data_IF_383195529700
#
_entry.id   IF_383195529700
#
_cell.length_a   1.000
_cell.length_b   1.000
_cell.length_c   1.000
_cell.angle_alpha   90.00
_cell.angle_beta   90.00
_cell.angle_gamma   90.00
#
_symmetry.space_group_name_H-M   'P 1'
#
loop_
_entity.id
_entity.type
_entity.pdbx_description
1 polymer ?
#
# COMPACT_ATOMS: atom_id res chain seq x y z
N UNK A 1 5.80 5.96 14.58
CA UNK A 1 7.40 5.52 14.84
C UNK A 1 8.36 5.31 13.40
N UNK A 2 8.15 5.42 12.33
CA UNK A 2 8.82 5.52 11.24
C UNK A 2 9.16 7.10 10.66
N UNK A 3 7.79 7.91 10.87
CA UNK A 3 7.90 9.03 10.51
C UNK A 3 8.57 10.04 11.10
N UNK A 4 8.47 9.47 12.49
CA UNK A 4 9.38 10.18 13.64
C UNK A 4 10.94 10.10 13.87
N UNK A 5 11.34 8.91 13.09
CA UNK A 5 12.48 8.40 12.42
C UNK A 5 13.66 9.05 11.54
N UNK A 6 12.56 9.06 10.50
CA UNK A 6 12.69 10.12 8.68
C UNK A 6 13.27 11.31 9.47
N UNK A 7 12.01 12.11 10.52
CA UNK A 7 12.40 13.61 10.79
C UNK A 7 13.83 13.87 11.88
N UNK A 8 13.89 12.80 12.70
CA UNK A 8 15.08 12.90 13.53
C UNK A 8 16.50 12.50 13.19
N UNK A 9 16.15 11.72 11.53
CA UNK A 9 17.21 11.91 9.96
C UNK A 9 17.52 13.08 9.42
N UNK A 10 17.16 13.98 9.80
CA UNK A 10 16.70 15.54 9.12
C UNK A 10 15.87 15.16 7.61
N UNK A 11 15.12 14.09 7.37
CA UNK A 11 14.49 13.99 6.17
C UNK A 11 12.90 14.26 6.32
N UNK A 12 12.40 15.29 5.59
CA UNK A 12 10.98 15.77 5.45
C UNK A 12 10.31 14.65 5.04
N UNK A 13 8.76 14.42 5.28
CA UNK A 13 8.02 12.62 4.86
C UNK A 13 7.17 13.48 4.54
N UNK A 14 5.93 13.27 3.85
CA UNK A 14 4.76 13.40 3.19
C UNK A 14 4.18 11.67 3.56
N UNK A 15 3.13 11.59 4.74
CA UNK A 15 2.80 10.72 4.97
C UNK A 15 1.27 11.00 4.42
N UNK A 16 0.95 9.65 3.76
CA UNK A 16 -0.29 9.51 3.08
C UNK A 16 -1.15 7.98 2.85
N UNK A 17 -2.26 7.89 2.14
CA UNK A 17 -2.65 6.60 1.98
C UNK A 17 -3.17 5.82 1.18
N UNK A 18 -3.36 5.01 0.35
CA UNK A 18 -4.43 4.40 -0.95
C UNK A 18 -5.56 3.43 -0.26
N UNK A 19 -6.85 3.41 -0.68
CA UNK A 19 -7.67 4.32 -0.89
C UNK A 19 -7.52 5.76 -0.83
N UNK A 20 -7.34 6.95 -1.14
CA UNK A 20 -7.19 8.49 -0.53
C UNK A 20 -6.46 9.22 -0.93
N UNK A 21 -5.60 10.10 0.19
CA UNK A 21 -4.65 10.76 0.08
C UNK A 21 -5.12 12.56 -0.04
N UNK A 22 -6.17 12.59 -1.16
CA UNK A 22 -6.71 13.74 -1.54
C UNK A 22 -8.22 14.14 -1.91
N UNK A 23 -8.75 15.10 -1.60
CA UNK A 23 -10.36 15.20 -2.04
C UNK A 23 -11.04 14.33 -2.73
N UNK A 24 -10.04 14.80 -4.45
CA UNK A 24 -10.86 13.52 -4.75
C UNK A 24 -10.69 11.48 -4.83
N UNK A 25 -9.54 12.06 -4.59
CA UNK A 25 -9.32 9.83 -4.26
C UNK A 25 -9.90 9.65 -2.54
N UNK A 26 -10.56 10.70 -1.72
CA UNK A 26 -11.35 10.59 -0.59
C UNK A 26 -12.55 10.17 -0.99
N UNK A 27 -13.16 11.20 -2.06
CA UNK A 27 -14.27 11.21 -1.96
C UNK A 27 -14.88 9.23 -3.38
N UNK A 28 -13.83 9.24 -3.76
CA UNK A 28 -13.45 7.35 -4.42
C UNK A 28 -13.36 6.33 -3.18
N UNK A 29 -12.79 6.64 -2.45
CA UNK A 29 -12.38 5.65 -1.21
C UNK A 29 -13.14 5.56 -0.51
N UNK A 30 -14.45 6.41 -0.51
CA UNK A 30 -15.86 6.50 0.29
C UNK A 30 -16.95 5.55 -0.83
N UNK A 31 -16.68 5.92 -1.72
CA UNK A 31 -17.60 4.30 -2.86
C UNK A 31 -16.76 3.50 -3.06
N UNK A 32 -15.28 3.14 -2.60
CA UNK A 32 -14.86 1.51 -2.40
C UNK A 32 -15.18 1.22 -0.61
N UNK A 33 -15.43 1.63 -0.17
CA UNK A 33 -15.55 1.32 1.36
C UNK A 33 -17.22 0.79 1.79
N UNK A 34 -17.77 1.60 1.08
CA UNK A 34 -19.25 1.76 1.05
C UNK A 34 -19.59 1.91 -0.10
N UNK A 35 -20.10 0.98 -0.58
CA UNK A 35 -20.78 0.55 -2.15
C UNK A 35 -21.81 0.69 -2.70
N UNK A 36 -22.74 1.68 -3.11
CA UNK A 36 -23.88 1.30 -3.25
C UNK A 36 -24.54 0.27 -3.57
N UNK A 37 -25.89 -0.03 -3.23
CA UNK A 37 -26.61 -1.39 -3.98
C UNK A 37 -25.62 -3.04 -3.84
N UNK A 38 -25.71 -3.65 -4.81
CA UNK A 38 -24.95 -4.59 -4.35
C UNK A 38 -23.64 -5.02 -4.67
N UNK A 39 -23.15 -3.84 -4.65
CA UNK A 39 -21.55 -3.33 -4.46
C UNK A 39 -20.61 -3.35 -5.72
N UNK A 40 -19.48 -3.17 -6.24
CA UNK A 40 -19.14 -2.97 -7.37
C UNK A 40 -18.26 -4.65 -7.92
N UNK A 41 -18.43 -4.84 -9.54
CA UNK A 41 -17.78 -5.71 -9.85
C UNK A 41 -16.40 -5.49 -9.71
N UNK A 42 -15.64 -6.32 -10.05
CA UNK A 42 -14.26 -6.62 -9.39
C UNK A 42 -13.26 -5.64 -11.22
N UNK A 43 -13.78 -5.39 -12.01
CA UNK A 43 -13.84 -4.65 -13.18
C UNK A 43 -14.01 -2.70 -12.77
N UNK A 44 -14.99 -3.34 -12.36
CA UNK A 44 -15.31 -1.39 -11.30
C UNK A 44 -14.69 -0.97 -10.19
N UNK A 45 -14.46 -1.93 -9.79
CA UNK A 45 -13.44 -1.49 -8.53
C UNK A 45 -11.84 -1.51 -8.76
N UNK A 46 -11.28 -2.05 -9.40
CA UNK A 46 -9.94 -1.76 -10.23
C UNK A 46 -10.02 -0.31 -10.74
N UNK A 47 -11.06 0.02 -11.80
CA UNK A 47 -10.98 1.43 -11.89
C UNK A 47 -10.96 2.21 -10.80
N UNK A 48 -12.05 2.14 -10.07
CA UNK A 48 -11.93 3.17 -8.98
C UNK A 48 -10.27 3.52 -8.67
N UNK A 49 -10.11 2.17 -8.01
CA UNK A 49 -8.59 1.87 -7.34
C UNK A 49 -7.71 3.36 -8.28
N UNK A 50 -7.56 2.45 -9.58
CA UNK A 50 -7.18 3.35 -10.36
C UNK A 50 -7.11 4.55 -10.60
N UNK A 51 -8.58 5.23 -10.97
CA UNK A 51 -8.67 6.84 -10.90
C UNK A 51 -8.37 7.37 -9.36
N UNK A 52 -8.52 6.56 -8.49
CA UNK A 52 -8.08 7.25 -6.86
C UNK A 52 -6.43 7.53 -6.65
N UNK A 53 -5.78 6.59 -7.02
CA UNK A 53 -4.40 6.75 -7.71
C UNK A 53 -4.01 7.52 -8.44
N UNK A 54 -4.51 7.95 -9.62
CA UNK A 54 -4.35 8.93 -10.68
C UNK A 54 -4.63 10.03 -9.82
N UNK A 55 -5.55 10.48 -8.90
CA UNK A 55 -5.65 12.08 -8.45
C UNK A 55 -4.46 12.39 -7.30
N UNK A 56 -4.36 10.89 -6.82
CA UNK A 56 -3.01 10.78 -5.96
C UNK A 56 -2.18 11.47 -6.01
N UNK A 57 -1.59 10.38 -6.88
CA UNK A 57 -0.30 10.79 -7.32
C UNK A 57 -0.07 11.85 -8.20
N UNK A 58 -0.85 12.60 -9.13
CA UNK A 58 -1.06 13.89 -9.50
C UNK A 58 -0.73 15.18 -8.89
N UNK A 59 -1.65 15.14 -7.50
CA UNK A 59 -1.91 16.00 -6.40
C UNK A 59 -1.20 16.10 -5.56
N UNK A 60 -0.46 14.85 -5.14
CA UNK A 60 0.13 14.68 -3.88
C UNK A 60 1.46 14.28 -4.03
N UNK A 61 1.56 12.98 -4.64
CA UNK A 61 2.94 12.31 -4.67
C UNK A 61 4.26 12.47 -5.24
N UNK A 62 3.31 13.20 -6.82
CA UNK A 62 4.46 13.61 -7.60
C UNK A 62 5.02 15.22 -6.95
N UNK A 63 4.01 15.87 -6.79
CA UNK A 63 4.83 17.41 -6.08
C UNK A 63 5.76 17.04 -5.17
N UNK A 64 5.13 15.63 -4.17
CA UNK A 64 6.21 16.14 -3.04
C UNK A 64 7.40 15.37 -3.34
N UNK A 65 7.71 14.41 -4.02
CA UNK A 65 8.39 14.05 -4.95
C UNK A 65 9.33 15.29 -5.62
N UNK A 66 8.95 15.95 -6.18
CA UNK A 66 9.54 16.87 -7.48
C UNK A 66 10.62 18.60 -6.31
N UNK A 67 9.62 18.00 -5.14
CA UNK A 67 10.16 18.71 -3.78
C UNK A 67 11.15 18.27 -3.07
N UNK A 68 11.78 17.27 -3.61
CA UNK A 68 12.58 16.66 -2.93
C UNK A 68 12.14 15.78 -1.57
N UNK A 69 11.14 15.83 -1.47
CA UNK A 69 10.09 15.53 0.13
C UNK A 69 10.46 13.85 -0.37
N UNK A 70 10.40 12.74 0.95
CA UNK A 70 9.80 11.32 1.07
C UNK A 70 8.62 11.10 1.41
N UNK A 71 8.41 10.42 0.58
CA UNK A 71 6.66 9.77 0.46
C UNK A 71 6.55 8.67 1.36
N UNK A 72 5.75 8.62 2.30
CA UNK A 72 5.44 7.15 2.97
C UNK A 72 4.05 7.18 2.81
N UNK A 73 3.86 6.07 1.71
CA UNK A 73 2.37 5.93 1.47
C UNK A 73 1.43 4.50 1.87
N UNK A 74 0.57 4.31 2.77
CA UNK A 74 0.15 3.27 3.43
C UNK A 74 -0.54 2.70 2.07
N UNK A 75 -0.23 1.92 1.50
CA UNK A 75 -0.55 0.80 0.03
C UNK A 75 -0.47 1.62 -0.94
N UNK A 76 -0.34 1.31 -2.16
CA UNK A 76 -0.08 1.55 -3.64
C UNK A 76 -0.52 0.54 -4.48
N UNK A 77 0.17 0.41 -6.07
CA UNK A 77 -0.54 -0.44 -7.02
C UNK A 77 0.34 -2.02 -6.58
N UNK A 78 0.89 -2.19 -6.01
CA UNK A 78 1.01 -3.60 -5.27
C UNK A 78 -0.32 -4.39 -4.41
N UNK A 79 -0.97 -3.20 -3.80
CA UNK A 79 -2.32 -3.43 -3.26
C UNK A 79 -2.77 -3.67 -4.17
N UNK A 80 -3.35 -3.37 -5.61
CA UNK A 80 -4.17 -3.36 -6.29
C UNK A 80 -3.65 -4.39 -7.44
N UNK A 81 -2.71 -4.90 -7.40
CA UNK A 81 -1.63 -6.18 -7.66
C UNK A 81 -2.32 -7.37 -7.05
N UNK A 82 -2.30 -7.49 -5.89
CA UNK A 82 -2.50 -8.52 -5.20
C UNK A 82 -4.25 -8.78 -5.04
N UNK A 83 -4.92 -7.64 -5.05
CA UNK A 83 -6.38 -7.70 -4.80
C UNK A 83 -7.03 -7.79 -5.95
N UNK A 84 -7.18 -7.00 -6.66
CA UNK A 84 -7.78 -6.91 -8.13
C UNK A 84 -7.10 -7.73 -9.05
N UNK A 85 -6.11 -7.53 -9.17
CA UNK A 85 -5.31 -8.88 -10.14
C UNK A 85 -4.84 -10.02 -9.52
N UNK A 86 -4.38 -10.47 -8.81
CA UNK A 86 -4.32 -12.11 -8.06
C UNK A 86 -5.56 -12.34 -7.47
N UNK A 87 -5.86 -12.11 -6.41
CA UNK A 87 -7.19 -12.47 -5.85
C UNK A 87 -8.49 -12.49 -6.19
N UNK A 88 -8.77 -11.07 -7.16
CA UNK A 88 -9.77 -11.04 -7.99
C UNK A 88 -9.70 -11.38 -9.29
N UNK A 89 -8.67 -11.87 -9.65
CA UNK A 89 -8.78 -12.78 -10.90
C UNK A 89 -8.47 -11.60 -12.16
N UNK A 90 -8.24 -10.89 -12.47
CA UNK A 90 -8.27 -9.83 -13.27
C UNK A 90 -7.05 -9.88 -14.04
N UNK A 91 -6.05 -10.39 -13.66
CA UNK A 91 -4.91 -10.23 -13.88
C UNK A 91 -3.61 -9.51 -13.64
N UNK A 92 -2.62 -9.47 -13.22
CA UNK A 92 -1.46 -8.49 -13.41
C UNK A 92 -1.36 -7.54 -14.33
N UNK A 93 -1.44 -7.89 -15.85
CA UNK A 93 -1.27 -7.07 -16.28
C UNK A 93 -2.41 -5.85 -16.92
N UNK A 94 -3.56 -6.32 -16.45
CA UNK A 94 -4.24 -5.28 -16.92
C UNK A 94 -4.38 -4.05 -15.64
N UNK A 95 -3.95 -4.45 -14.40
CA UNK A 95 -4.12 -4.07 -13.16
C UNK A 95 -2.57 -2.45 -13.47
N UNK A 96 -1.62 -3.72 -14.13
CA UNK A 96 -0.83 -2.64 -14.62
C UNK A 96 -0.93 -1.54 -15.57
N UNK A 97 -1.69 -1.98 -16.33
CA UNK A 97 -1.91 -1.56 -17.84
C UNK A 97 -2.49 0.33 -17.32
N UNK A 98 -3.59 0.03 -16.02
CA UNK A 98 -4.54 1.07 -15.66
C UNK A 98 -3.22 1.92 -14.87
N UNK A 99 -2.45 1.41 -14.29
CA UNK A 99 -1.25 2.24 -13.62
C UNK A 99 -0.43 3.09 -14.26
N UNK A 100 0.01 2.32 -15.60
CA UNK A 100 1.12 3.00 -16.59
C UNK A 100 -0.03 4.13 -17.43
N UNK A 101 -1.22 3.96 -17.54
CA UNK A 101 -2.03 5.12 -18.39
C UNK A 101 -2.54 6.13 -17.04
N UNK A 102 -3.26 5.33 -15.70
CA UNK A 102 -3.59 6.78 -15.29
C UNK A 102 -2.52 7.28 -14.00
N UNK A 103 -1.07 7.09 -13.80
CA UNK A 103 -0.25 6.97 -12.96
C UNK A 103 1.31 7.47 -13.74
N UNK A 104 1.28 7.36 -14.71
CA UNK A 104 2.51 7.40 -15.41
C UNK A 104 3.22 6.61 -15.39
N UNK A 105 3.62 5.14 -14.74
CA UNK A 105 3.95 4.36 -14.03
C UNK A 105 5.01 4.17 -13.00
N UNK A 106 4.69 5.43 -11.95
CA UNK A 106 5.10 5.87 -10.97
C UNK A 106 5.45 4.72 -10.07
N UNK A 107 6.63 4.19 -9.44
CA UNK A 107 6.68 3.18 -8.57
C UNK A 107 7.34 3.97 -7.57
N UNK A 108 6.78 2.81 -6.52
CA UNK A 108 8.01 3.05 -4.92
C UNK A 108 9.40 2.50 -5.26
N UNK A 109 10.54 3.65 -4.64
CA UNK A 109 11.68 3.11 -4.34
C UNK A 109 12.05 1.87 -3.75
N UNK A 110 10.82 1.19 -2.67
CA UNK A 110 10.64 0.45 -1.54
C UNK A 110 9.00 0.59 -1.56
N UNK A 111 8.75 -0.93 -0.87
CA UNK A 111 7.68 -1.66 -0.94
C UNK A 111 8.04 -2.47 0.52
N UNK A 112 7.42 -2.11 1.65
CA UNK A 112 7.70 -2.54 2.42
C UNK A 112 6.40 -3.45 3.01
N UNK A 113 6.84 -4.96 3.04
CA UNK A 113 5.64 -6.31 2.98
C UNK A 113 5.71 -7.03 4.73
N UNK A 114 4.97 -6.24 5.28
CA UNK A 114 4.74 -6.55 6.65
C UNK A 114 4.34 -8.01 6.79
N UNK A 115 4.66 -9.40 6.79
CA UNK A 115 4.47 -10.75 6.78
C UNK A 115 4.04 -10.63 8.32
N UNK A 116 3.04 -10.80 8.61
CA UNK A 116 2.08 -11.74 10.12
C UNK A 116 1.40 -13.11 9.78
N UNK A 117 1.78 -13.67 10.77
CA UNK A 117 0.95 -14.89 10.70
C UNK A 117 -0.59 -14.69 10.75
N UNK A 118 -1.34 -15.62 9.93
CA UNK A 118 -2.94 -15.08 10.30
C UNK A 118 -3.46 -15.24 11.75
N UNK A 119 -3.19 -16.29 12.52
CA UNK A 119 -3.51 -15.87 13.83
C UNK A 119 -2.99 -14.71 14.85
N UNK A 120 -1.85 -14.25 14.42
CA UNK A 120 -1.60 -12.88 15.32
C UNK A 120 -2.12 -11.58 14.36
N UNK A 121 -2.20 -11.84 13.33
CA UNK A 121 -3.04 -10.66 12.37
C UNK A 121 -4.60 -10.24 12.83
N UNK A 122 -5.27 -12.11 13.23
CA UNK A 122 -6.81 -11.93 13.01
C UNK A 122 -6.70 -10.91 14.71
N UNK A 123 -6.48 -11.37 15.58
CA UNK A 123 -5.89 -10.80 16.79
C UNK A 123 -5.79 -9.19 17.03
N UNK A 124 -4.83 -9.25 16.40
CA UNK A 124 -4.16 -7.28 16.41
C UNK A 124 -6.06 -6.45 15.15
N UNK A 125 -6.60 -7.36 14.30
CA UNK A 125 -7.35 -6.76 13.82
C UNK A 125 -8.83 -6.44 14.41
N UNK A 126 -8.96 -7.33 15.48
CA UNK A 126 -9.88 -7.69 16.27
C UNK A 126 -9.93 -6.64 17.40
N UNK A 127 -8.58 -6.49 17.96
CA UNK A 127 -8.60 -5.61 18.93
C UNK A 127 -8.46 -3.60 18.53
N UNK A 128 -8.43 -3.66 17.11
CA UNK A 128 -8.06 -2.27 16.54
C UNK A 128 -9.88 -1.92 15.24
N UNK A 129 -10.63 -2.72 15.23
CA UNK A 129 -11.58 -2.28 13.98
C UNK A 129 -12.96 -3.02 14.80
N UNK A 130 -12.98 -4.01 16.14
CA UNK A 130 -13.81 -4.51 16.64
C UNK A 130 -14.88 -5.36 15.72
N UNK A 131 -16.02 -5.28 15.49
CA UNK A 131 -17.14 -6.15 14.47
C UNK A 131 -17.21 -5.72 13.16
N UNK A 132 -16.26 -4.08 13.11
CA UNK A 132 -17.18 -3.30 11.90
C UNK A 132 -16.40 -3.42 10.67
N UNK A 133 -16.30 -4.33 9.64
CA UNK A 133 -15.69 -4.23 8.50
C UNK A 133 -15.99 -3.56 7.47
N UNK A 134 -15.32 -3.13 6.31
CA UNK A 134 -15.46 -2.70 4.96
C UNK A 134 -15.67 -3.71 4.19
N UNK A 135 -16.19 -2.94 2.91
CA UNK A 135 -16.65 -3.84 2.12
C UNK A 135 -15.00 -4.66 1.11
N UNK A 136 -14.16 -4.11 1.59
CA UNK A 136 -12.67 -4.59 1.20
C UNK A 136 -12.23 -5.80 2.29
N UNK A 137 -11.89 -5.05 3.60
CA UNK A 137 -12.15 -5.54 4.82
C UNK A 137 -12.53 -6.89 4.96
N UNK A 138 -13.92 -6.70 4.41
CA UNK A 138 -14.77 -7.92 5.13
C UNK A 138 -14.65 -9.11 3.90
N UNK A 139 -13.94 -9.59 2.62
CA UNK A 139 -13.35 -10.73 1.95
C UNK A 139 -13.11 -11.66 3.23
N UNK A 140 -13.36 -12.96 2.96
CA UNK A 140 -13.15 -14.26 3.23
C UNK A 140 -11.81 -14.43 3.56
N UNK A 141 -11.16 -15.57 4.11
CA UNK A 141 -10.24 -15.66 4.31
C UNK A 141 -8.99 -16.21 3.41
N UNK A 142 -10.08 -17.19 2.41
CA UNK A 142 -9.50 -17.75 1.15
C UNK A 142 -9.07 -16.60 0.08
N UNK A 143 -9.84 -15.35 0.32
CA UNK A 143 -8.87 -13.98 -0.56
C UNK A 143 -7.95 -13.17 0.46
N UNK A 144 -8.16 -13.37 1.51
CA UNK A 144 -6.52 -12.63 1.91
C UNK A 144 -5.45 -13.55 2.17
N UNK A 145 -5.73 -14.91 2.10
CA UNK A 145 -4.52 -15.92 1.75
C UNK A 145 -3.90 -15.76 0.34
N UNK A 146 -5.02 -15.30 -0.72
CA UNK A 146 -4.39 -15.63 -1.87
C UNK A 146 -3.96 -14.17 -1.77
N UNK A 147 -4.27 -12.77 -1.57
CA UNK A 147 -3.11 -11.75 -1.77
C UNK A 147 -2.28 -11.23 -0.94
N UNK A 148 -1.87 -12.88 0.38
CA UNK A 148 -1.07 -12.76 1.13
C UNK A 148 0.34 -13.30 0.30
N UNK A 149 -0.35 -14.56 -0.29
CA UNK A 149 0.38 -15.40 -1.61
C UNK A 149 1.38 -14.44 -2.56
N UNK A 150 0.45 -13.37 -3.04
CA UNK A 150 0.91 -12.42 -4.23
C UNK A 150 2.10 -11.64 -3.65
N UNK A 151 1.97 -11.27 -2.85
CA UNK A 151 3.13 -10.41 -1.96
C UNK A 151 4.13 -11.12 -1.83
N UNK A 152 4.44 -12.78 -1.38
CA UNK A 152 5.54 -12.80 -1.19
C UNK A 152 6.24 -12.99 -2.92
N UNK A 153 5.09 -13.30 -3.98
CA UNK A 153 5.60 -13.60 -5.09
C UNK A 153 6.03 -12.63 -5.56
N UNK A 154 5.60 -11.03 -5.57
CA UNK A 154 6.40 -10.04 -6.15
C UNK A 154 7.95 -9.52 -5.41
N UNK A 155 7.36 -9.78 -4.06
CA UNK A 155 8.78 -9.71 -3.14
C UNK A 155 9.98 -10.72 -3.96
N UNK A 156 9.45 -11.67 -4.17
CA UNK A 156 10.69 -12.74 -4.99
C UNK A 156 10.94 -12.36 -6.40
N UNK A 157 9.94 -11.80 -7.10
CA UNK A 157 10.17 -11.18 -8.50
C UNK A 157 10.66 -9.67 -8.36
N UNK A 158 10.65 -9.09 -7.58
CA UNK A 158 11.42 -8.13 -7.79
C UNK A 158 12.27 -7.39 -6.16
N UNK A 159 13.15 -8.28 -6.09
CA UNK A 159 14.18 -8.11 -4.95
C UNK A 159 14.20 -6.62 -4.73
N UNK A 160 14.94 -5.93 -6.21
CA UNK A 160 14.91 -4.70 -5.24
C UNK A 160 14.12 -3.30 -5.30
N UNK A 161 13.24 -4.00 -5.15
CA UNK A 161 11.96 -2.86 -4.79
C UNK A 161 11.12 -3.27 -3.67
N UNK A 162 11.46 -4.43 -3.40
CA UNK A 162 10.53 -4.81 -2.11
C UNK A 162 11.44 -5.61 -0.98
N UNK A 163 10.84 -5.33 0.29
CA UNK A 163 11.76 -5.85 1.34
C UNK A 163 10.32 -6.55 2.86
N UNK A 164 10.95 -7.95 2.60
CA UNK A 164 9.63 -8.19 3.16
C UNK A 164 10.20 -7.89 5.18
N UNK A 165 8.96 -7.75 5.97
CA UNK A 165 9.71 -7.30 6.80
C UNK A 165 8.57 -8.14 7.72
N UNK A 166 9.29 -9.38 8.94
CA UNK A 166 9.06 -10.30 10.08
C UNK A 166 7.93 -8.77 10.97
N UNK A 167 6.95 -8.99 10.83
CA UNK A 167 5.84 -8.57 11.37
C UNK A 167 5.46 -9.32 12.84
N UNK A 168 5.92 -10.53 13.06
CA UNK A 168 5.93 -10.71 14.91
C UNK A 168 6.47 -9.85 15.52
N UNK A 169 6.41 -10.01 16.54
CA UNK A 169 6.82 -9.14 18.36
C UNK A 169 6.16 -7.84 18.48
N UNK A 170 6.77 -7.23 19.14
CA UNK A 170 6.41 -5.92 19.21
C UNK A 170 6.46 -4.92 18.39
N UNK A 171 5.55 -3.65 18.87
CA UNK A 171 5.93 -2.63 17.61
C UNK A 171 7.45 -1.69 17.33
N UNK A 172 7.91 -1.96 18.28
CA UNK A 172 9.34 -1.52 18.67
C UNK A 172 10.26 -2.02 17.70
N UNK A 173 10.21 -3.92 18.06
CA UNK A 173 10.90 -4.49 17.03
C UNK A 173 10.75 -4.81 15.68
N UNK A 174 9.53 -4.61 15.06
CA UNK A 174 9.16 -4.65 13.84
C UNK A 174 9.53 -2.98 13.71
N UNK A 175 9.31 -1.97 13.95
CA UNK A 175 10.05 -0.87 13.40
C UNK A 175 11.66 -0.84 13.58
N UNK A 176 12.48 -1.76 14.35
CA UNK A 176 13.87 -1.87 14.22
C UNK A 176 14.13 -2.37 12.53
N UNK A 177 13.46 -3.14 12.25
CA UNK A 177 13.31 -3.91 10.91
C UNK A 177 13.33 -3.23 9.85
N UNK A 178 12.03 -2.77 10.23
CA UNK A 178 11.63 -1.84 8.77
C UNK A 178 12.60 -0.53 8.82
N UNK A 179 13.69 -0.03 10.16
CA UNK A 179 14.52 0.51 9.94
C UNK A 179 15.84 0.57 9.22
N UNK A 180 16.22 -0.87 9.48
CA UNK A 180 17.05 -1.84 8.74
C UNK A 180 16.68 -1.94 7.49
N UNK A 181 15.70 -1.87 7.26
CA UNK A 181 15.04 -2.11 5.82
C UNK A 181 15.72 -1.17 4.83
N UNK A 182 15.15 0.12 5.22
CA UNK A 182 15.41 1.67 4.77
C UNK A 182 16.79 2.26 4.67
N UNK A 183 17.62 1.27 5.66
CA UNK A 183 19.03 2.27 5.16
C UNK A 183 19.71 2.56 4.52
N UNK A 184 19.79 1.43 3.26
CA UNK A 184 20.40 1.85 1.90
C UNK A 184 19.62 3.10 1.42
N UNK A 185 18.02 3.81 1.52
CA UNK A 185 17.96 5.06 0.89
C UNK A 185 18.32 5.76 1.96
N UNK A 186 18.74 5.74 3.11
CA UNK A 186 19.25 7.01 4.02
C UNK A 186 20.51 7.43 3.83
N UNK A 187 21.14 5.94 3.27
CA UNK A 187 22.69 6.70 2.77
C UNK A 187 22.72 7.31 1.74
N UNK A 188 21.54 6.90 0.83
CA UNK A 188 22.09 7.67 -0.65
C UNK A 188 21.22 9.32 -0.41
N UNK A 189 20.07 9.48 0.39
CA UNK A 189 19.89 10.69 0.56
C UNK A 189 21.15 11.96 0.88
N UNK A 190 22.22 11.24 1.91
CA UNK A 190 23.39 12.35 2.34
C UNK A 190 24.32 12.32 1.67
N UNK A 191 24.20 12.03 0.22
CA UNK A 191 25.32 12.41 -0.36
C UNK A 191 25.11 13.70 -1.50
N UNK A 192 24.38 14.86 -1.24
CA UNK A 192 23.99 15.93 -1.63
C UNK A 192 24.56 17.16 -0.90
#
# INVERSE_FOLDING_TARGET
>A
LLASALERHGIDAVLTREPGGTPGAEAIRALLLDPPGEGWGMRAEALLFAAARSDHVERLIRPALEAGRWVVCDRFLDSSRAYQGRAGMLGDELVRALHEQGSEGLLPDLTLVIAVEGTTAAARLSARDGAVSDAIGGRDATYHSSVNAAFVEFAAAEPGRFAIIDGEGSVEEVHARILAAIEPLLARGSSA
#
